data_IF_670502734564
#
_entry.id   IF_670502734564
#
_cell.length_a   1.000
_cell.length_b   1.000
_cell.length_c   1.000
_cell.angle_alpha   90.00
_cell.angle_beta   90.00
_cell.angle_gamma   90.00
#
_symmetry.space_group_name_H-M   'P 1'
#
loop_
_entity.id
_entity.type
_entity.pdbx_description
1 polymer ?
#
# COMPACT_ATOMS: atom_id res chain seq x y z
N UNK A 1 12.84 -7.32 15.17
CA UNK A 1 12.37 -7.51 13.81
C UNK A 1 11.19 -8.03 13.81
N UNK A 2 10.03 -8.03 13.79
CA UNK A 2 8.62 -9.06 13.85
C UNK A 2 8.53 -9.74 12.61
N UNK A 3 8.35 -11.09 12.53
CA UNK A 3 8.54 -11.47 11.23
C UNK A 3 6.96 -10.97 10.54
N UNK A 4 6.48 -10.55 9.60
CA UNK A 4 5.04 -11.09 9.14
C UNK A 4 5.09 -12.48 9.19
N UNK A 5 4.04 -12.85 10.21
CA UNK A 5 3.41 -13.88 9.91
C UNK A 5 2.37 -13.84 8.98
N UNK A 6 2.91 -15.15 7.48
CA UNK A 6 2.28 -15.37 6.69
C UNK A 6 1.01 -16.02 7.56
N UNK A 7 -0.27 -16.31 7.40
CA UNK A 7 -0.99 -17.16 7.75
C UNK A 7 -0.87 -18.91 7.63
N UNK A 8 -0.09 -19.03 9.08
CA UNK A 8 0.21 -19.97 9.13
C UNK A 8 -1.11 -20.59 10.38
N UNK A 9 -1.71 -20.22 10.29
CA UNK A 9 -2.34 -20.90 11.58
C UNK A 9 -3.01 -22.04 12.03
N UNK A 10 -2.45 -22.88 12.32
CA UNK A 10 -2.70 -24.43 12.96
C UNK A 10 -4.03 -24.99 12.44
N UNK A 11 -4.95 -24.17 12.65
CA UNK A 11 -6.53 -24.18 12.16
C UNK A 11 -6.93 -24.48 10.75
N UNK A 12 -7.06 -25.26 9.96
CA UNK A 12 -7.84 -24.97 8.58
C UNK A 12 -8.83 -23.86 8.68
N UNK A 13 -8.19 -22.59 8.35
CA UNK A 13 -9.11 -21.82 7.99
C UNK A 13 -10.05 -22.20 6.53
N UNK A 14 -11.31 -22.45 6.77
CA UNK A 14 -12.42 -22.93 5.48
C UNK A 14 -12.70 -21.44 5.09
N UNK A 15 -11.79 -21.03 3.60
CA UNK A 15 -12.39 -19.87 3.27
C UNK A 15 -13.24 -20.45 2.14
N UNK A 16 -13.87 -19.05 2.00
CA UNK A 16 -15.11 -18.94 0.76
C UNK A 16 -14.30 -19.09 -0.57
N UNK A 17 -14.81 -20.05 -1.27
CA UNK A 17 -14.27 -20.42 -2.82
C UNK A 17 -14.30 -19.10 -3.18
N UNK A 18 -14.55 -17.95 -3.23
CA UNK A 18 -14.50 -16.76 -3.83
C UNK A 18 -13.04 -15.89 -3.36
N UNK A 19 -12.31 -16.56 -2.22
CA UNK A 19 -11.12 -15.69 -1.85
C UNK A 19 -9.79 -16.63 -2.55
N UNK A 20 -10.10 -18.37 -2.85
CA UNK A 20 -9.40 -19.21 -3.62
C UNK A 20 -8.73 -18.79 -4.89
N UNK A 21 -7.33 -18.30 -4.97
CA UNK A 21 -7.05 -18.19 -6.31
C UNK A 21 -7.01 -19.73 -7.60
N UNK A 22 -7.45 -19.41 -8.73
CA UNK A 22 -6.90 -20.73 -9.33
C UNK A 22 -5.50 -20.90 -9.39
N UNK A 23 -5.42 -22.56 -9.80
CA UNK A 23 -3.84 -23.19 -9.62
C UNK A 23 -3.61 -22.53 -10.81
N UNK A 24 -3.80 -22.15 -11.94
CA UNK A 24 -3.06 -21.27 -13.09
C UNK A 24 -2.27 -19.96 -12.96
N UNK A 25 -3.33 -19.36 -11.86
CA UNK A 25 -3.12 -17.96 -11.46
C UNK A 25 -2.05 -17.80 -10.06
N UNK A 26 -2.07 -19.27 -9.84
CA UNK A 26 -0.96 -19.46 -8.24
C UNK A 26 0.12 -18.59 -8.96
N UNK A 27 1.16 -18.28 -7.74
CA UNK A 27 2.68 -17.88 -7.93
C UNK A 27 3.38 -19.17 -8.72
N UNK A 28 4.13 -19.02 -9.71
CA UNK A 28 4.94 -20.43 -10.05
C UNK A 28 6.48 -20.11 -9.15
N UNK A 29 6.13 -20.21 -7.98
CA UNK A 29 7.60 -20.45 -7.03
C UNK A 29 8.63 -21.40 -7.75
N UNK A 30 7.99 -22.52 -8.42
CA UNK A 30 9.90 -22.88 -9.45
C UNK A 30 10.35 -22.27 -10.46
N UNK A 31 9.79 -20.95 -10.99
CA UNK A 31 10.50 -19.46 -11.26
C UNK A 31 10.66 -18.89 -10.68
N UNK A 32 10.96 -18.85 -9.05
CA UNK A 32 11.19 -17.46 -8.31
C UNK A 32 12.43 -18.01 -8.16
N UNK A 33 13.62 -17.33 -8.61
CA UNK A 33 15.02 -17.50 -8.45
C UNK A 33 15.35 -16.80 -7.34
N UNK A 34 16.24 -16.70 -6.71
CA UNK A 34 16.91 -16.02 -5.25
C UNK A 34 17.11 -14.51 -6.50
N UNK A 35 16.32 -13.62 -6.14
CA UNK A 35 16.71 -12.67 -6.78
C UNK A 35 18.18 -11.47 -6.44
N UNK A 36 19.10 -10.91 -6.82
CA UNK A 36 19.92 -9.76 -5.81
C UNK A 36 18.73 -8.79 -5.36
N UNK A 37 19.29 -8.37 -4.22
CA UNK A 37 18.83 -7.40 -3.66
C UNK A 37 18.20 -6.16 -3.88
N UNK A 38 17.01 -5.62 -3.82
CA UNK A 38 15.91 -4.86 -4.32
C UNK A 38 17.24 -3.39 -4.31
N UNK A 39 17.12 -2.95 -5.15
CA UNK A 39 17.84 -1.53 -5.67
C UNK A 39 17.80 -0.35 -4.31
N UNK A 40 18.89 -0.13 -3.71
CA UNK A 40 18.75 1.02 -2.39
C UNK A 40 19.33 2.02 -3.47
N UNK A 41 17.76 3.57 -3.50
CA UNK A 41 18.82 4.60 -3.55
C UNK A 41 18.63 5.69 -2.23
N UNK A 42 19.74 6.39 -2.20
CA UNK A 42 20.01 6.70 -1.16
C UNK A 42 20.01 8.63 -1.58
N UNK A 43 19.17 8.98 -0.98
CA UNK A 43 18.84 10.65 -1.01
C UNK A 43 19.75 11.70 -0.66
N UNK A 44 20.34 11.38 0.90
CA UNK A 44 21.53 12.56 1.52
C UNK A 44 22.62 12.60 0.62
N UNK A 45 22.99 12.07 -0.53
CA UNK A 45 24.31 12.47 -1.23
C UNK A 45 24.00 14.01 -2.40
N UNK A 46 22.72 14.45 -1.93
CA UNK A 46 22.53 15.74 -2.58
C UNK A 46 22.49 17.04 -2.30
N UNK A 47 23.02 16.99 -0.81
CA UNK A 47 23.01 18.15 -0.20
C UNK A 47 24.90 18.37 -0.41
N UNK A 48 25.42 17.49 -1.04
CA UNK A 48 26.94 17.80 -1.16
C UNK A 48 27.41 18.80 -2.17
N UNK A 49 26.58 18.66 -3.47
CA UNK A 49 27.38 19.46 -4.55
C UNK A 49 26.58 20.06 -5.16
N UNK A 50 26.90 21.38 -5.47
CA UNK A 50 26.09 22.67 -5.77
C UNK A 50 25.49 22.55 -7.45
N UNK A 51 25.97 21.54 -7.98
CA UNK A 51 25.35 20.80 -9.27
C UNK A 51 24.10 20.50 -9.58
N UNK A 52 23.48 21.18 -10.16
CA UNK A 52 22.00 20.61 -10.49
C UNK A 52 22.22 19.53 -11.44
N UNK A 53 22.82 18.37 -11.25
CA UNK A 53 22.78 16.96 -11.98
C UNK A 53 21.92 15.82 -11.42
N UNK A 54 21.77 15.88 -10.25
CA UNK A 54 21.06 14.44 -9.53
C UNK A 54 20.04 14.11 -9.92
N UNK A 55 19.71 14.79 -10.48
CA UNK A 55 18.35 14.07 -10.78
C UNK A 55 18.28 13.80 -12.29
N UNK A 56 19.63 13.77 -12.80
CA UNK A 56 19.75 13.30 -14.12
C UNK A 56 20.45 12.02 -13.73
N UNK A 57 21.40 12.04 -12.29
CA UNK A 57 22.01 10.69 -12.00
C UNK A 57 20.73 9.46 -11.83
N UNK A 58 19.87 9.74 -10.53
CA UNK A 58 19.08 9.54 -10.50
C UNK A 58 18.04 8.78 -11.46
N UNK A 59 17.47 9.45 -12.47
CA UNK A 59 16.77 8.69 -13.62
C UNK A 59 17.70 7.88 -14.56
N UNK A 60 19.10 8.26 -14.63
CA UNK A 60 19.88 7.28 -14.56
C UNK A 60 20.07 5.82 -14.38
N UNK A 61 20.25 5.95 -12.47
CA UNK A 61 20.16 4.72 -12.18
C UNK A 61 18.88 3.62 -12.37
N UNK A 62 17.32 4.75 -12.05
CA UNK A 62 16.45 4.01 -12.09
C UNK A 62 16.35 3.80 -13.77
N UNK A 63 16.44 4.26 -14.79
CA UNK A 63 16.74 3.76 -16.11
C UNK A 63 17.58 2.17 -15.81
N UNK A 64 18.62 2.16 -15.51
CA UNK A 64 19.55 1.05 -15.57
C UNK A 64 19.15 -0.44 -14.28
N UNK A 65 17.82 0.18 -14.26
CA UNK A 65 17.48 -1.30 -12.99
C UNK A 65 16.72 -1.74 -13.91
N UNK A 66 16.91 -2.97 -14.01
CA UNK A 66 16.10 -3.99 -14.83
C UNK A 66 14.76 -4.66 -13.74
N UNK A 67 14.73 -3.82 -12.71
CA UNK A 67 13.85 -4.81 -11.53
C UNK A 67 12.27 -4.06 -11.47
N UNK A 68 12.21 -2.48 -12.32
CA UNK A 68 10.71 -1.80 -12.30
C UNK A 68 10.56 -1.65 -10.87
N UNK A 69 11.17 -1.69 -9.99
CA UNK A 69 10.81 -1.21 -8.15
C UNK A 69 12.14 -1.02 -7.62
N UNK A 70 12.50 -0.21 -6.81
CA UNK A 70 13.38 0.56 -6.13
C UNK A 70 13.14 0.92 -4.15
N UNK A 71 14.16 0.75 -3.52
CA UNK A 71 13.74 1.41 -2.03
C UNK A 71 14.56 3.06 -2.11
N UNK A 72 13.99 3.86 -1.68
CA UNK A 72 14.79 4.98 -1.34
C UNK A 72 15.28 5.09 0.11
N UNK A 73 15.98 5.48 0.81
CA UNK A 73 16.79 5.89 2.26
C UNK A 73 17.11 7.52 2.11
N UNK A 74 16.87 8.09 3.20
CA UNK A 74 17.72 9.11 4.05
C UNK A 74 16.36 10.17 2.85
N UNK A 75 15.29 10.02 2.58
CA UNK A 75 14.46 11.03 1.68
C UNK A 75 14.09 12.10 2.50
N UNK A 76 14.41 12.76 3.67
CA UNK A 76 13.98 13.78 4.25
C UNK A 76 12.64 13.90 5.10
N UNK A 77 12.26 13.01 4.60
CA UNK A 77 10.46 12.50 5.31
C UNK A 77 10.89 11.70 6.61
N UNK A 78 10.01 12.96 7.93
CA UNK A 78 10.30 12.63 9.48
C UNK A 78 9.93 11.32 9.88
N UNK A 79 10.56 10.61 10.62
CA UNK A 79 10.18 8.88 11.06
C UNK A 79 9.28 8.82 11.72
N UNK A 80 8.80 10.17 12.93
CA UNK A 80 7.74 9.90 13.51
C UNK A 80 6.83 10.47 12.89
N UNK A 81 6.37 11.24 11.61
CA UNK A 81 5.57 11.04 10.95
C UNK A 81 4.82 9.95 9.90
N UNK A 82 5.95 9.12 9.62
CA UNK A 82 5.41 7.95 8.75
C UNK A 82 5.26 6.56 10.15
N UNK A 83 5.60 6.87 11.34
CA UNK A 83 4.69 6.38 12.67
C UNK A 83 3.25 6.73 12.66
N UNK A 84 3.22 7.86 12.91
CA UNK A 84 1.99 8.59 13.29
C UNK A 84 0.67 7.97 12.26
N UNK A 85 1.49 8.01 10.79
CA UNK A 85 0.72 7.67 9.55
C UNK A 85 0.05 6.20 9.74
N UNK A 86 1.19 5.07 9.81
CA UNK A 86 0.95 3.86 10.12
C UNK A 86 -0.28 4.05 11.33
N UNK A 87 0.13 4.50 12.03
CA UNK A 87 -0.66 4.89 13.23
C UNK A 87 -2.15 4.79 13.15
N UNK A 88 -2.54 6.23 12.72
CA UNK A 88 -3.68 6.46 12.21
C UNK A 88 -4.32 5.49 11.43
N UNK A 89 -3.39 4.76 10.36
CA UNK A 89 -4.23 3.39 9.38
C UNK A 89 -4.54 2.55 10.06
N UNK A 90 -4.02 1.96 11.29
CA UNK A 90 -4.05 0.47 11.86
C UNK A 90 -4.96 0.96 12.78
N UNK A 91 -5.25 2.57 13.49
CA UNK A 91 -6.61 2.78 14.26
C UNK A 91 -8.00 2.72 13.55
N UNK A 92 -7.60 3.23 12.54
CA UNK A 92 -8.99 3.10 11.50
C UNK A 92 -9.67 1.91 11.52
N UNK A 93 -9.04 1.02 11.17
CA UNK A 93 -9.20 -0.96 10.51
C UNK A 93 -9.56 -1.00 11.77
N UNK A 94 -9.36 -0.54 13.15
CA UNK A 94 -9.53 -1.46 14.62
C UNK A 94 -10.65 -0.76 15.18
N UNK A 95 -11.56 0.39 14.30
CA UNK A 95 -12.32 1.15 14.73
C UNK A 95 -14.30 -0.35 14.78
N UNK A 96 -14.96 -0.08 15.48
CA UNK A 96 -16.33 -0.84 15.39
C UNK A 96 -16.45 -0.92 14.31
N UNK A 97 -17.39 -1.77 13.84
CA UNK A 97 -17.41 -1.91 11.94
C UNK A 97 -18.71 -0.98 11.68
N UNK A 98 -19.47 -0.71 12.94
CA UNK A 98 -20.83 0.16 12.68
C UNK A 98 -20.23 2.15 12.29
N UNK A 99 -18.92 2.01 12.90
CA UNK A 99 -17.91 3.34 12.50
C UNK A 99 -17.43 2.96 11.04
N UNK A 100 -16.53 1.96 10.63
CA UNK A 100 -15.94 1.45 9.83
C UNK A 100 -17.10 1.70 8.46
N UNK A 101 -18.69 1.06 8.56
CA UNK A 101 -19.60 1.45 7.44
C UNK A 101 -20.23 2.31 7.04
N UNK A 102 -19.83 3.86 7.94
CA UNK A 102 -19.54 4.73 6.89
C UNK A 102 -19.08 5.05 5.88
N UNK A 103 -18.03 4.47 5.60
CA UNK A 103 -16.93 4.35 4.68
C UNK A 103 -17.67 3.11 3.21
N UNK A 104 -17.94 2.21 3.54
CA UNK A 104 -18.41 0.90 3.08
C UNK A 104 -19.52 1.63 1.93
N UNK A 105 -19.52 1.32 0.98
CA UNK A 105 -20.12 2.13 -0.27
C UNK A 105 -20.06 1.32 -1.84
N UNK A 106 -21.03 1.16 -2.11
CA UNK A 106 -21.24 0.50 -4.06
C UNK A 106 -21.05 2.08 -4.83
N UNK A 107 -21.27 3.33 -4.28
CA UNK A 107 -21.02 4.24 -5.02
C UNK A 107 -19.30 4.85 -5.36
N UNK A 108 -19.87 4.64 -6.82
CA UNK A 108 -18.32 5.19 -7.39
C UNK A 108 -18.09 6.57 -7.32
N UNK A 109 -19.07 7.68 -6.95
CA UNK A 109 -19.29 9.15 -6.53
C UNK A 109 -18.54 9.33 -5.25
N UNK A 110 -18.41 8.68 -4.72
CA UNK A 110 -17.81 8.71 -3.55
C UNK A 110 -16.72 8.90 -3.06
N UNK A 111 -15.91 9.82 -2.69
CA UNK A 111 -14.77 9.83 -2.97
C UNK A 111 -13.85 9.44 -1.88
N UNK A 112 -14.40 9.09 -0.54
CA UNK A 112 -13.08 8.18 0.71
C UNK A 112 -14.43 7.18 0.98
N UNK A 113 -13.50 6.04 0.75
CA UNK A 113 -14.39 4.66 0.59
C UNK A 113 -13.71 3.64 0.98
N UNK A 114 -14.10 2.92 1.58
CA UNK A 114 -13.48 1.33 2.29
C UNK A 114 -13.69 0.16 1.05
N UNK A 115 -13.00 -0.43 0.50
CA UNK A 115 -13.14 -1.15 -0.58
C UNK A 115 -12.41 -3.20 -0.42
N UNK A 116 -13.42 -3.21 -0.93
CA UNK A 116 -12.67 -4.95 -0.91
C UNK A 116 -11.95 -5.33 -2.87
N UNK A 117 -11.03 -5.10 -2.75
CA UNK A 117 -11.00 -5.40 -4.24
C UNK A 117 -10.87 -6.99 -4.95
N UNK A 118 -11.00 -7.03 -5.83
CA UNK A 118 -10.97 -8.18 -6.55
C UNK A 118 -10.13 -8.42 -8.08
N UNK A 119 -9.27 -9.60 -8.15
CA UNK A 119 -8.41 -10.04 -8.93
C UNK A 119 -9.85 -10.05 -10.25
N UNK A 120 -9.58 -9.90 -11.88
CA UNK A 120 -10.45 -9.94 -13.06
C UNK A 120 -9.65 -10.95 -13.54
N UNK A 121 -10.11 -12.42 -13.86
CA UNK A 121 -9.91 -13.18 -14.77
C UNK A 121 -9.86 -13.09 -15.99
N UNK A 122 -9.29 -13.76 -16.74
CA UNK A 122 -9.56 -13.40 -18.26
C UNK A 122 -10.48 -14.26 -18.69
N UNK A 123 -11.13 -15.10 -17.77
CA UNK A 123 -12.43 -15.83 -18.33
C UNK A 123 -13.55 -14.74 -17.58
N UNK A 124 -13.47 -13.75 -16.88
CA UNK A 124 -14.24 -12.65 -16.28
C UNK A 124 -14.67 -13.22 -14.81
N UNK A 125 -14.12 -14.40 -14.76
CA UNK A 125 -14.18 -14.63 -13.18
C UNK A 125 -13.67 -13.81 -12.32
N UNK A 126 -14.53 -13.49 -10.71
CA UNK A 126 -13.66 -12.35 -9.62
C UNK A 126 -13.18 -13.36 -9.00
N UNK A 127 -11.84 -13.03 -8.39
CA UNK A 127 -11.46 -13.82 -7.16
C UNK A 127 -11.16 -12.54 -6.11
N UNK A 128 -11.67 -12.94 -5.36
CA UNK A 128 -11.78 -11.15 -4.17
C UNK A 128 -10.66 -11.74 -3.42
N UNK A 129 -9.67 -10.39 -3.33
CA UNK A 129 -8.72 -10.02 -2.80
C UNK A 129 -8.80 -10.41 -1.14
N UNK A 130 -7.83 -10.79 -0.56
CA UNK A 130 -8.06 -10.99 1.32
C UNK A 130 -7.34 -9.43 1.96
N UNK A 131 -8.25 -8.60 1.37
CA UNK A 131 -7.95 -7.21 1.77
C UNK A 131 -8.84 -6.47 1.97
N UNK A 132 -9.08 -5.19 2.77
CA UNK A 132 -9.43 -4.14 2.57
C UNK A 132 -8.56 -2.88 2.88
N UNK A 133 -9.27 -1.99 1.31
CA UNK A 133 -8.49 -0.86 1.34
C UNK A 133 -9.13 0.30 1.94
N UNK A 134 -8.66 1.40 2.15
CA UNK A 134 -8.75 2.27 2.54
C UNK A 134 -8.58 3.43 1.05
N UNK A 135 -9.25 3.95 0.53
CA UNK A 135 -9.02 4.83 -0.79
C UNK A 135 -9.55 6.06 -0.37
N UNK A 136 -8.67 7.48 -0.88
CA UNK A 136 -9.46 8.56 -0.93
C UNK A 136 -8.95 9.41 -1.90
N UNK A 137 -9.82 10.06 -2.99
CA UNK A 137 -9.48 11.42 -4.06
C UNK A 137 -8.61 12.52 -2.82
N UNK A 138 -7.18 12.78 -3.16
CA UNK A 138 -6.71 14.01 -3.04
C UNK A 138 -6.34 14.99 -3.75
N UNK A 139 -6.92 16.14 -3.53
CA UNK A 139 -6.54 17.35 -4.39
C UNK A 139 -5.88 18.60 -3.59
N UNK A 140 -4.53 19.17 -3.32
CA UNK A 140 -3.87 19.77 -3.03
C UNK A 140 -4.60 21.35 -2.98
N UNK A 141 -5.78 21.11 -3.98
CA UNK A 141 -6.67 23.06 -4.20
C UNK A 141 -7.85 22.52 -3.49
N UNK A 142 -8.54 21.31 -3.05
CA UNK A 142 -9.38 21.34 -2.44
C UNK A 142 -9.54 21.16 -1.00
N UNK A 143 -10.74 21.20 -0.15
CA UNK A 143 -10.77 20.63 1.35
C UNK A 143 -10.97 19.33 1.36
N UNK A 144 -10.08 18.29 0.82
CA UNK A 144 -10.23 16.58 1.45
C UNK A 144 -10.20 16.45 2.85
N UNK A 145 -10.38 17.45 3.27
CA UNK A 145 -9.63 17.24 5.10
C UNK A 145 -11.33 16.91 5.48
N UNK A 146 -12.15 17.26 4.71
CA UNK A 146 -13.92 16.97 5.03
C UNK A 146 -13.91 15.58 4.89
N UNK A 147 -13.16 15.03 3.66
CA UNK A 147 -13.78 14.16 3.56
C UNK A 147 -12.79 12.45 4.28
N UNK A 148 -11.80 12.61 4.82
CA UNK A 148 -11.43 12.21 5.90
C UNK A 148 -11.80 11.59 6.49
N UNK A 149 -11.83 10.49 7.97
CA UNK A 149 -12.50 9.94 8.96
C UNK A 149 -12.41 11.17 9.81
N UNK A 150 -13.79 10.98 10.55
CA UNK A 150 -13.26 11.77 12.23
C UNK A 150 -13.07 11.16 13.37
N UNK A 151 -12.78 10.10 13.40
CA UNK A 151 -12.54 8.91 14.24
C UNK A 151 -11.47 7.86 13.04
N UNK A 152 -10.04 7.80 13.87
CA UNK A 152 -9.66 8.35 15.01
C UNK A 152 -9.38 10.03 14.52
N UNK A 153 -9.22 11.12 15.49
CA UNK A 153 -9.49 12.33 15.28
C UNK A 153 -7.96 12.45 14.78
N UNK A 154 -6.79 11.99 15.45
CA UNK A 154 -5.59 11.98 14.93
C UNK A 154 -5.13 11.08 12.81
N UNK A 155 -6.16 10.74 12.60
CA UNK A 155 -6.08 10.62 11.16
C UNK A 155 -5.97 11.88 10.57
N UNK A 156 -7.06 12.80 10.80
CA UNK A 156 -7.08 14.47 10.35
C UNK A 156 -6.16 15.62 10.96
N UNK A 157 -5.73 15.51 12.01
CA UNK A 157 -5.05 16.04 12.94
C UNK A 157 -3.72 15.69 13.28
N UNK A 158 -2.66 16.47 13.76
CA UNK A 158 -1.97 15.93 14.20
C UNK A 158 -1.74 16.31 15.54
#
# INVERSE_FOLDING_TARGET
MESILLARDSTPISLSPDFILPEEKGPQLSRVSTLDSIPIIDLSVEHSNQDGHHFKRYLNLVKSMATGFFQIINHAVPQELCKRMLTSISDLFKLPPQERSKFFTTEYTKEAKIINDFLKSQNEEKVTMWSENFNYTWDPTEDFATLLPENPPHYRYK
#
